data_IF_054123284592
#
_entry.id   IF_054123284592
#
_cell.length_a   1.000
_cell.length_b   1.000
_cell.length_c   1.000
_cell.angle_alpha   90.00
_cell.angle_beta   90.00
_cell.angle_gamma   90.00
#
_symmetry.space_group_name_H-M   'P 1'
#
loop_
_entity.id
_entity.type
_entity.pdbx_description
1 polymer ?
#
# COMPACT_ATOMS: atom_id res chain seq x y z
N UNK A 1 13.27 3.54 10.17
CA UNK A 1 12.22 2.58 10.60
C UNK A 1 12.82 1.06 10.22
N UNK A 2 13.08 0.79 11.52
CA UNK A 2 13.63 -0.97 11.24
C UNK A 2 12.50 -2.24 11.38
N UNK A 3 12.35 -3.34 10.25
CA UNK A 3 11.42 -3.77 10.27
C UNK A 3 12.11 -5.06 10.43
N UNK A 4 11.57 -5.78 11.82
CA UNK A 4 12.02 -6.92 11.99
C UNK A 4 11.48 -8.36 11.40
N UNK A 5 12.43 -8.82 11.12
CA UNK A 5 11.90 -10.21 10.23
C UNK A 5 12.04 -9.62 8.77
N UNK A 6 11.89 -8.62 7.98
CA UNK A 6 11.87 -8.26 6.68
C UNK A 6 12.06 -9.43 5.35
N UNK A 7 10.76 -9.86 4.92
CA UNK A 7 10.97 -10.74 3.93
C UNK A 7 11.34 -10.19 2.35
N UNK A 8 12.16 -10.65 1.36
CA UNK A 8 12.23 -9.57 0.09
C UNK A 8 10.67 -9.42 -0.11
N UNK A 9 10.10 -10.76 -0.11
CA UNK A 9 8.00 -10.32 -0.44
C UNK A 9 8.02 -8.93 0.79
N UNK A 10 7.94 -8.74 1.59
CA UNK A 10 7.57 -7.61 2.54
C UNK A 10 8.43 -6.04 1.95
N UNK A 11 9.48 -6.50 1.66
CA UNK A 11 10.15 -5.06 0.84
C UNK A 11 9.34 -4.49 -0.75
N UNK A 12 9.21 -5.45 -1.05
CA UNK A 12 8.48 -5.52 -2.34
C UNK A 12 7.43 -5.32 -2.36
N UNK A 13 6.63 -5.51 -1.53
CA UNK A 13 5.55 -4.66 -1.29
C UNK A 13 5.05 -3.36 -0.67
N UNK A 14 6.07 -3.24 0.37
CA UNK A 14 6.04 -2.24 0.89
C UNK A 14 6.96 -1.19 0.04
N UNK A 15 7.75 -1.20 -0.94
CA UNK A 15 8.38 -0.53 -2.42
C UNK A 15 7.16 -0.12 -3.71
N UNK A 16 6.19 -1.27 -3.52
CA UNK A 16 5.08 -0.81 -4.53
C UNK A 16 4.17 0.29 -4.14
N UNK A 17 3.49 0.61 -5.93
CA UNK A 17 2.85 1.54 -5.81
C UNK A 17 1.54 1.36 -5.00
N UNK A 18 0.90 -0.02 -4.46
CA UNK A 18 0.35 -0.14 -3.73
C UNK A 18 -0.14 0.33 -2.50
N UNK A 19 1.61 0.24 -1.70
CA UNK A 19 1.66 0.75 -0.85
C UNK A 19 1.77 2.18 -0.28
N UNK A 20 2.25 2.67 -1.53
CA UNK A 20 3.40 3.99 -1.78
C UNK A 20 1.30 5.34 -2.26
N UNK A 21 0.52 4.76 -2.63
CA UNK A 21 -0.56 5.51 -2.87
C UNK A 21 -1.57 5.68 -1.24
N UNK A 22 -1.04 4.31 -0.69
CA UNK A 22 -2.00 4.52 0.55
C UNK A 22 -1.32 5.09 1.73
N UNK A 23 0.12 5.23 1.82
CA UNK A 23 0.83 5.93 2.45
C UNK A 23 0.62 7.43 2.18
N UNK A 24 0.16 7.92 0.91
CA UNK A 24 -0.26 9.05 0.16
C UNK A 24 -0.85 9.32 0.61
N UNK A 25 -2.31 8.59 0.69
CA UNK A 25 -3.28 9.14 1.05
C UNK A 25 -3.65 9.33 2.66
N UNK A 26 -2.85 8.48 3.53
CA UNK A 26 -2.93 8.17 5.08
C UNK A 26 -2.32 9.17 5.54
N UNK A 27 -1.01 10.03 5.49
CA UNK A 27 0.04 10.67 5.37
C UNK A 27 -0.50 12.19 4.91
N UNK A 28 -1.31 12.33 4.00
CA UNK A 28 -1.33 13.44 3.37
C UNK A 28 -2.62 14.33 3.99
N UNK A 29 -3.64 13.74 5.17
CA UNK A 29 -4.44 13.67 5.75
C UNK A 29 -4.16 14.83 6.82
N UNK A 30 -2.84 14.47 7.22
CA UNK A 30 -2.25 14.90 9.10
C UNK A 30 -1.66 15.77 8.65
N UNK A 31 -0.54 16.48 7.65
CA UNK A 31 0.02 17.37 7.57
C UNK A 31 1.04 17.61 6.51
N UNK A 32 1.13 18.36 6.01
CA UNK A 32 2.29 18.91 4.42
C UNK A 32 3.76 18.12 4.64
N UNK A 33 3.96 17.43 5.61
CA UNK A 33 5.19 16.65 5.91
C UNK A 33 4.75 15.12 5.81
N UNK A 34 4.90 14.21 4.53
CA UNK A 34 5.08 12.91 4.58
C UNK A 34 6.02 12.15 5.86
N UNK A 35 5.67 12.30 6.56
CA UNK A 35 5.88 11.39 8.05
C UNK A 35 5.59 9.91 8.14
N UNK A 36 6.21 9.28 7.65
CA UNK A 36 5.76 7.59 7.84
C UNK A 36 5.67 7.38 9.11
N UNK A 37 4.69 6.94 9.51
CA UNK A 37 4.00 6.83 10.85
C UNK A 37 3.63 4.97 10.64
N UNK A 38 4.69 4.44 11.44
CA UNK A 38 4.35 2.81 11.83
C UNK A 38 3.01 2.37 12.21
N UNK A 39 2.87 2.96 13.04
CA UNK A 39 0.75 2.77 13.64
C UNK A 39 0.15 3.18 12.70
N UNK A 40 -0.08 4.39 11.81
CA UNK A 40 -0.84 4.44 11.01
C UNK A 40 -0.92 4.21 9.46
N UNK A 41 0.00 4.06 8.94
CA UNK A 41 0.17 3.39 7.32
C UNK A 41 0.74 1.67 7.69
N UNK A 42 1.66 1.27 8.66
CA UNK A 42 1.60 -0.24 8.45
C UNK A 42 1.12 -0.94 8.55
N UNK A 43 0.38 -0.71 10.43
CA UNK A 43 -0.27 -1.16 10.88
C UNK A 43 -2.01 -1.35 10.12
N UNK A 44 -2.24 -0.45 9.52
CA UNK A 44 -3.85 -0.18 8.80
C UNK A 44 -3.64 -0.94 7.65
N UNK A 45 -2.41 -0.94 6.55
CA UNK A 45 -2.13 -1.50 5.72
C UNK A 45 -2.88 -2.81 5.29
N UNK A 46 -3.81 -2.67 4.28
CA UNK A 46 -4.56 -3.97 4.20
C UNK A 46 -3.37 -5.41 3.11
N UNK A 47 -2.33 -5.51 3.97
CA UNK A 47 -1.67 -6.79 3.05
C UNK A 47 -2.76 -7.51 2.14
N UNK A 48 -2.08 -8.50 1.01
CA UNK A 48 -2.99 -9.24 0.62
C UNK A 48 -3.21 -10.20 1.31
N UNK A 49 -4.86 -10.25 1.32
CA UNK A 49 -4.72 -11.81 2.12
C UNK A 49 -4.39 -13.42 2.23
N UNK A 50 -4.43 -13.79 0.94
CA UNK A 50 -4.26 -14.99 0.93
C UNK A 50 -3.21 -14.90 -0.54
N UNK A 51 -2.24 -14.73 -0.58
CA UNK A 51 -0.86 -14.89 -1.97
C UNK A 51 -0.53 -16.19 -2.06
N UNK A 52 -0.79 -16.45 -2.90
CA UNK A 52 0.02 -17.65 -3.49
C UNK A 52 1.34 -18.15 -3.85
N UNK A 53 1.77 -19.08 -3.14
CA UNK A 53 3.24 -19.13 -3.33
C UNK A 53 4.02 -18.68 -4.80
N UNK A 54 3.28 -19.11 -5.93
CA UNK A 54 3.99 -18.40 -6.68
C UNK A 54 3.49 -16.95 -7.48
N UNK A 55 2.65 -16.28 -6.57
CA UNK A 55 2.77 -14.32 -6.43
C UNK A 55 3.81 -14.04 -5.41
N UNK A 56 3.68 -14.82 -4.16
CA UNK A 56 5.28 -14.45 -3.79
C UNK A 56 6.00 -14.61 -3.88
N UNK A 57 6.52 -15.66 -4.96
CA UNK A 57 8.01 -15.78 -5.55
C UNK A 57 8.07 -14.60 -6.91
N UNK A 58 6.94 -14.14 -7.46
CA UNK A 58 6.98 -13.26 -8.32
C UNK A 58 7.25 -12.05 -7.80
N UNK A 59 6.72 -11.83 -6.57
CA UNK A 59 6.66 -10.33 -6.30
C UNK A 59 8.40 -10.42 -5.46
N UNK A 60 8.91 -11.75 -4.82
CA UNK A 60 10.19 -11.72 -4.36
C UNK A 60 11.17 -11.13 -5.71
N UNK A 61 10.87 -11.73 -6.90
CA UNK A 61 11.88 -12.01 -7.88
C UNK A 61 12.29 -10.39 -8.63
N UNK A 62 10.93 -9.95 -8.52
CA UNK A 62 10.83 -8.46 -9.23
C UNK A 62 11.15 -7.60 -8.12
N UNK A 63 11.16 -7.71 -6.61
CA UNK A 63 12.09 -7.18 -5.65
C UNK A 63 13.66 -7.00 -5.91
N UNK A 64 14.24 -7.95 -5.94
CA UNK A 64 15.61 -8.21 -6.06
C UNK A 64 16.09 -8.03 -7.57
N UNK A 65 15.35 -8.23 -8.38
CA UNK A 65 15.26 -6.96 -9.88
C UNK A 65 15.51 -5.21 -9.28
N UNK A 66 14.83 -4.76 -8.71
CA UNK A 66 14.93 -3.44 -7.97
C UNK A 66 16.04 -2.96 -7.51
N UNK A 67 16.77 -4.13 -6.39
CA UNK A 67 17.70 -4.32 -5.61
C UNK A 67 18.92 -3.48 -6.95
N UNK A 68 19.05 -4.62 -7.86
CA UNK A 68 20.03 -5.08 -8.39
C UNK A 68 20.35 -4.58 -9.68
N UNK A 69 18.76 -3.53 -9.93
CA UNK A 69 18.84 -1.78 -10.87
C UNK A 69 19.63 -1.40 -9.95
N UNK A 70 19.47 -1.01 -8.79
CA UNK A 70 20.21 0.21 -7.85
C UNK A 70 21.29 -0.18 -7.88
N UNK A 71 21.94 -1.20 -7.64
CA UNK A 71 23.42 -2.03 -7.39
C UNK A 71 23.93 -1.28 -8.94
N UNK A 72 23.64 -0.96 -9.89
CA UNK A 72 24.32 -0.63 -10.86
C UNK A 72 24.74 1.20 -11.04
N UNK A 73 24.27 1.48 -9.92
CA UNK A 73 24.23 3.07 -9.56
C UNK A 73 25.32 3.20 -8.22
N UNK A 74 25.94 3.09 -7.54
CA UNK A 74 26.90 2.76 -6.09
C UNK A 74 26.67 4.00 -6.24
N UNK A 75 27.28 4.86 -6.88
CA UNK A 75 27.52 6.36 -6.53
C UNK A 75 26.61 7.55 -6.46
N UNK A 76 25.17 7.03 -6.80
CA UNK A 76 24.01 8.02 -7.10
C UNK A 76 23.61 7.60 -5.57
N UNK A 77 22.62 8.51 -5.07
CA UNK A 77 21.82 8.80 -3.74
C UNK A 77 20.93 8.12 -3.98
N UNK A 78 19.68 7.69 -3.16
CA UNK A 78 18.83 7.42 -3.27
C UNK A 78 17.88 8.66 -3.99
N UNK A 79 17.64 9.74 -3.44
CA UNK A 79 16.88 10.78 -3.75
C UNK A 79 17.66 11.07 -5.44
N UNK A 80 19.03 11.09 -6.15
CA UNK A 80 19.19 10.83 -7.24
C UNK A 80 18.63 10.14 -8.61
N UNK A 81 18.57 8.78 -7.72
CA UNK A 81 17.93 7.62 -8.32
C UNK A 81 16.72 7.76 -8.56
N UNK A 82 15.87 8.52 -7.73
CA UNK A 82 14.04 8.69 -8.00
C UNK A 82 13.68 10.10 -7.92
N UNK A 83 14.86 10.38 -8.69
CA UNK A 83 14.34 12.18 -9.33
C UNK A 83 13.48 11.62 -10.55
N UNK A 84 12.22 12.38 -10.76
CA UNK A 84 12.07 11.83 -11.95
C UNK A 84 11.98 11.94 -13.24
N UNK A 85 13.19 13.10 -13.10
CA UNK A 85 13.50 13.52 -13.98
C UNK A 85 15.16 12.37 -15.02
N UNK A 86 15.55 12.32 -14.14
CA UNK A 86 16.72 11.54 -14.12
C UNK A 86 16.80 9.99 -13.75
N UNK A 87 15.83 9.05 -13.20
CA UNK A 87 15.90 8.00 -13.31
C UNK A 87 16.03 7.08 -14.19
N UNK A 88 17.02 6.23 -13.88
CA UNK A 88 17.57 4.95 -14.78
C UNK A 88 16.24 4.56 -15.31
N UNK A 89 16.34 4.42 -16.99
CA UNK A 89 15.18 3.40 -17.37
C UNK A 89 15.09 1.98 -16.84
N UNK A 90 16.15 1.21 -16.52
CA UNK A 90 16.03 0.24 -16.07
C UNK A 90 15.72 -0.12 -14.86
N UNK A 91 16.14 1.18 -13.74
CA UNK A 91 14.96 1.32 -12.23
C UNK A 91 13.60 1.11 -12.80
N UNK A 92 13.11 2.48 -13.59
CA UNK A 92 11.53 2.26 -13.92
C UNK A 92 11.19 1.55 -14.39
N UNK A 93 11.50 0.31 -14.96
CA UNK A 93 11.18 -0.89 -15.63
C UNK A 93 10.97 -1.98 -14.61
N UNK A 94 11.95 -1.81 -13.87
CA UNK A 94 12.53 -3.18 -11.95
C UNK A 94 10.81 -2.46 -11.45
N UNK A 95 11.08 -1.30 -11.14
CA UNK A 95 9.76 -0.69 -10.47
C UNK A 95 8.50 -1.20 -11.11
N UNK A 96 7.87 -1.01 -12.46
CA UNK A 96 6.66 -0.97 -13.19
C UNK A 96 6.19 -2.64 -13.05
N UNK A 97 7.75 -3.61 -13.61
CA UNK A 97 7.23 -5.14 -13.18
C UNK A 97 6.65 -5.45 -11.60
N UNK A 98 7.83 -4.94 -10.83
CA UNK A 98 7.28 -5.20 -9.27
C UNK A 98 6.09 -4.68 -9.24
N UNK A 99 5.48 -3.21 -9.27
CA UNK A 99 4.16 -2.66 -9.31
C UNK A 99 2.60 -3.80 -9.97
N UNK A 100 3.12 -4.56 -10.78
CA UNK A 100 2.14 -5.55 -11.36
C UNK A 100 2.24 -7.02 -10.64
N UNK A 101 3.66 -7.13 -10.24
CA UNK A 101 3.14 -8.36 -9.56
C UNK A 101 2.48 -8.62 -8.21
N UNK A 102 2.83 -7.21 -7.39
CA UNK A 102 1.95 -6.66 -6.29
C UNK A 102 0.58 -6.71 -6.74
N UNK A 103 0.17 -5.67 -7.73
CA UNK A 103 -1.26 -5.65 -8.08
C UNK A 103 -2.31 -7.20 -8.08
N UNK A 104 -1.03 -8.44 -8.98
CA UNK A 104 -1.61 -9.31 -9.05
C UNK A 104 -2.03 -10.29 -7.36
N UNK A 105 -1.15 -9.62 -6.67
CA UNK A 105 -1.53 -10.58 -5.27
C UNK A 105 -2.77 -9.68 -5.05
N UNK A 106 -3.60 -8.80 -5.23
CA UNK A 106 -5.02 -8.55 -4.47
C UNK A 106 -5.90 -9.11 -5.84
N UNK A 107 -5.70 -8.62 -7.07
CA UNK A 107 -6.80 -8.89 -8.15
C UNK A 107 -6.18 -8.97 -9.23
N UNK A 108 -6.58 -10.31 -10.24
CA UNK A 108 -6.02 -10.48 -11.96
C UNK A 108 -6.30 -9.44 -12.58
N UNK A 109 -7.32 -8.83 -12.35
CA UNK A 109 -7.31 -7.29 -13.07
C UNK A 109 -6.61 -5.96 -12.78
N UNK A 110 -6.14 -5.22 -14.07
CA UNK A 110 -5.21 -4.28 -13.88
C UNK A 110 -5.66 -3.23 -12.81
N UNK A 111 -5.22 -2.51 -12.11
CA UNK A 111 -5.30 -1.34 -11.84
C UNK A 111 -4.71 0.08 -12.38
N UNK A 112 -5.80 0.56 -13.32
CA UNK A 112 -5.13 1.81 -14.38
C UNK A 112 -5.10 2.89 -13.59
N UNK A 113 -5.01 3.30 -12.36
CA UNK A 113 -5.04 4.51 -11.79
C UNK A 113 -4.15 4.58 -10.13
N UNK A 114 -3.98 5.33 -9.84
CA UNK A 114 -3.64 5.20 -8.29
C UNK A 114 -4.83 5.38 -7.47
N UNK A 115 -6.61 5.97 -8.14
CA UNK A 115 -7.49 5.54 -7.21
C UNK A 115 -8.31 4.57 -7.51
N UNK A 116 -7.74 3.96 -8.57
CA UNK A 116 -8.46 2.67 -8.17
C UNK A 116 -7.99 1.15 -7.14
N UNK A 117 -6.78 1.44 -7.00
CA UNK A 117 -5.77 0.64 -5.98
C UNK A 117 -6.31 1.40 -4.53
N UNK A 118 -6.88 2.79 -4.49
CA UNK A 118 -7.11 3.29 -2.75
C UNK A 118 -8.65 2.69 -3.05
N UNK A 119 -9.85 2.89 -4.05
CA UNK A 119 -10.78 1.88 -3.84
C UNK A 119 -10.74 0.65 -3.11
N UNK A 120 -9.96 0.05 -4.12
CA UNK A 120 -9.82 -1.42 -3.41
C UNK A 120 -9.33 -1.22 -2.38
N UNK A 121 -7.97 -0.91 -1.71
CA UNK A 121 -8.00 -0.66 -0.68
C UNK A 121 -8.51 -0.43 0.74
N UNK A 122 -9.51 0.12 0.24
CA UNK A 122 -10.43 0.61 1.55
C UNK A 122 -11.81 0.24 1.27
N UNK A 123 -11.85 -1.01 0.31
CA UNK A 123 -12.98 -1.94 0.41
C UNK A 123 -12.47 -2.99 0.96
N UNK A 124 -11.22 -3.57 0.80
CA UNK A 124 -10.64 -4.58 1.99
C UNK A 124 -10.27 -4.22 3.08
N UNK A 125 -9.55 -2.94 3.46
CA UNK A 125 -9.82 -2.57 4.88
C UNK A 125 -11.27 -2.62 5.93
N UNK A 126 -12.04 -1.99 4.81
CA UNK A 126 -13.57 -2.29 5.58
C UNK A 126 -14.10 -3.98 5.89
N UNK A 127 -13.91 -4.82 4.55
CA UNK A 127 -14.01 -6.21 4.97
C UNK A 127 -13.29 -6.58 6.34
N UNK A 128 -11.73 -5.98 6.36
CA UNK A 128 -11.66 -6.45 7.33
C UNK A 128 -11.64 -6.49 8.86
N UNK A 129 -12.02 -4.86 9.16
CA UNK A 129 -12.43 -3.97 10.36
C UNK A 129 -13.94 -4.49 10.56
N UNK A 130 -15.09 -4.73 9.60
CA UNK A 130 -16.31 -4.87 9.65
C UNK A 130 -16.80 -5.60 10.81
N UNK A 131 -16.33 -6.95 10.52
CA UNK A 131 -16.44 -8.37 11.49
C UNK A 131 -16.20 -7.79 12.80
N UNK A 132 -14.90 -6.94 12.99
CA UNK A 132 -14.94 -6.30 14.71
C UNK A 132 -15.78 -5.08 15.12
N UNK A 133 -16.75 -4.48 14.40
CA UNK A 133 -17.65 -3.26 14.21
C UNK A 133 -18.30 -4.43 14.36
N UNK A 134 -19.02 -5.30 14.00
CA UNK A 134 -20.24 -5.81 14.15
C UNK A 134 -21.28 -6.49 15.58
N UNK A 135 -19.79 -6.60 15.85
CA UNK A 135 -19.65 -7.63 17.39
C UNK A 135 -20.06 -5.79 18.62
N UNK A 136 -19.76 -5.02 18.02
CA UNK A 136 -19.91 -3.78 18.94
C UNK A 136 -21.50 -3.62 18.56
N UNK A 137 -22.28 -3.62 19.24
CA UNK A 137 -23.99 -3.70 19.46
C UNK A 137 -23.96 -2.00 19.08
N UNK A 138 -24.23 -1.61 18.06
CA UNK A 138 -24.16 -0.25 17.73
C UNK A 138 -25.83 0.40 18.42
N UNK A 139 -26.04 0.79 19.33
CA UNK A 139 -26.96 1.29 20.57
C UNK A 139 -27.99 2.22 19.05
N UNK A 140 -29.08 1.81 19.00
CA UNK A 140 -30.05 2.08 18.01
C UNK A 140 -30.00 3.99 18.93
N UNK A 141 -30.17 4.58 17.68
CA UNK A 141 -29.92 5.89 17.93
C UNK A 141 -31.17 6.34 18.64
N UNK A 142 -31.32 7.04 19.87
CA UNK A 142 -32.74 7.35 20.02
C UNK A 142 -33.57 7.98 18.98
N UNK A 143 -34.75 7.99 18.91
CA UNK A 143 -35.31 8.64 17.71
C UNK A 143 -35.67 9.82 18.35
N UNK A 144 -35.70 10.82 17.57
CA UNK A 144 -36.19 12.42 18.24
C UNK A 144 -37.86 11.86 18.38
N UNK A 145 -37.96 12.50 19.25
CA UNK A 145 -39.40 12.54 19.68
C UNK A 145 -39.70 13.71 18.73
N UNK A 146 -41.20 14.20 17.78
CA UNK A 146 -41.33 14.85 17.22
C UNK A 146 -41.69 16.31 18.31
N UNK A 147 -40.97 17.19 18.08
CA UNK A 147 -40.76 18.53 18.45
C UNK A 147 -43.05 18.64 18.40
N UNK A 148 -43.68 18.49 19.78
CA UNK A 148 -45.02 18.94 19.54
C UNK A 148 -45.01 20.48 19.37
N UNK A 149 -45.79 20.58 18.06
CA UNK A 149 -46.18 22.26 17.92
C UNK A 149 -47.31 22.74 18.91
N UNK A 150 -47.13 23.50 19.31
CA UNK A 150 -47.90 23.91 20.24
C UNK A 150 -48.80 25.08 19.47
#
# INVERSE_FOLDING_TARGET
MSIPNATPYLFGVMTSEMHMAWMRQICGRIKSDFRYSATLVYNNFPFPPAPSAKQVAAVEAAAQQVLAARAQFPDASLATLYDPLTMPPALVKAHQQLDRAVDQCYRSAAFPTELSRLEYLFDEYRRLTEPVLGDVGVAPKPKRKPKAVA
#
